data_IF_226556864231
#
_entry.id   IF_226556864231
#
_cell.length_a   1.000
_cell.length_b   1.000
_cell.length_c   1.000
_cell.angle_alpha   90.00
_cell.angle_beta   90.00
_cell.angle_gamma   90.00
#
_symmetry.space_group_name_H-M   'P 1'
#
loop_
_entity.id
_entity.type
_entity.pdbx_description
1 polymer ?
#
# COMPACT_ATOMS: atom_id res chain seq x y z
N UNK A 1 -16.21 6.58 17.15
CA UNK A 1 -15.76 7.96 16.53
C UNK A 1 -14.23 7.73 16.35
N UNK A 2 -14.22 7.35 15.22
CA UNK A 2 -12.69 7.85 14.18
C UNK A 2 -12.03 8.92 14.78
N UNK A 3 -10.72 9.08 15.54
CA UNK A 3 -9.88 9.98 15.87
C UNK A 3 -10.08 10.87 14.73
N UNK A 4 -10.31 12.71 14.65
CA UNK A 4 -9.86 13.59 14.05
C UNK A 4 -9.17 13.55 13.01
N UNK A 5 -7.86 12.72 14.08
CA UNK A 5 -5.95 12.70 13.15
C UNK A 5 -6.39 11.47 12.08
N UNK A 6 -7.24 10.47 12.30
CA UNK A 6 -7.28 9.37 11.27
C UNK A 6 -8.57 10.09 10.05
N UNK A 7 -9.72 10.76 10.68
CA UNK A 7 -10.39 11.14 9.02
C UNK A 7 -9.21 11.90 8.54
N UNK A 8 -9.10 12.94 8.84
CA UNK A 8 -7.57 13.61 7.66
C UNK A 8 -6.81 12.97 7.52
N UNK A 9 -5.95 11.84 7.74
CA UNK A 9 -5.23 11.10 7.03
C UNK A 9 -5.81 10.18 6.00
N UNK A 10 -7.13 10.47 6.12
CA UNK A 10 -8.13 9.30 5.32
C UNK A 10 -8.97 10.54 3.72
N UNK A 11 -9.00 11.45 4.14
CA UNK A 11 -9.69 12.71 3.46
C UNK A 11 -9.04 14.05 3.19
N UNK A 12 -7.63 15.08 3.52
CA UNK A 12 -7.18 15.63 3.28
C UNK A 12 -6.22 15.31 1.93
N UNK A 13 -6.63 15.94 1.17
CA UNK A 13 -6.41 15.69 -0.32
C UNK A 13 -5.24 15.62 -0.66
N UNK A 14 -3.67 15.95 0.20
CA UNK A 14 -2.56 15.72 0.08
C UNK A 14 -2.15 16.89 -0.88
N UNK A 15 -0.12 16.72 -1.22
CA UNK A 15 0.17 17.62 -2.25
C UNK A 15 1.19 16.42 -2.79
N UNK A 16 1.34 16.18 -4.22
CA UNK A 16 0.26 16.42 -5.08
C UNK A 16 -0.99 15.35 -4.44
N UNK A 17 -2.59 16.03 -5.24
CA UNK A 17 -3.85 15.08 -4.22
C UNK A 17 -3.10 13.96 -4.73
N UNK A 18 -3.34 12.97 -3.75
CA UNK A 18 -3.54 11.46 -3.69
C UNK A 18 -4.88 10.97 -3.56
N UNK A 19 -5.18 9.80 -4.48
CA UNK A 19 -6.27 9.00 -4.75
C UNK A 19 -6.73 8.63 -3.31
N UNK A 20 -8.66 8.60 -3.07
CA UNK A 20 -8.74 8.24 -1.73
C UNK A 20 -8.98 7.08 -1.91
N UNK A 21 -8.56 5.90 -0.99
CA UNK A 21 -8.65 4.50 -0.77
C UNK A 21 -10.82 4.08 -1.26
N UNK A 22 -10.26 2.59 -1.51
CA UNK A 22 -12.05 2.46 -1.83
C UNK A 22 -12.45 2.95 -0.18
N UNK A 23 -13.75 2.94 -0.64
CA UNK A 23 -14.61 2.95 0.94
C UNK A 23 -14.80 2.48 1.77
N UNK A 24 -14.72 0.79 1.42
CA UNK A 24 -14.98 -0.07 2.30
C UNK A 24 -13.87 -0.49 3.15
N UNK A 25 -12.39 0.34 2.45
CA UNK A 25 -11.93 0.02 3.68
C UNK A 25 -11.15 1.25 4.38
N UNK A 26 -11.57 2.78 3.90
CA UNK A 26 -12.13 3.53 4.28
C UNK A 26 -12.88 3.40 5.90
N UNK A 27 -14.00 2.94 5.96
CA UNK A 27 -14.41 2.08 6.74
C UNK A 27 -13.90 1.15 7.53
N UNK A 28 -13.51 0.35 6.89
CA UNK A 28 -12.27 -1.17 8.19
C UNK A 28 -11.98 0.05 8.97
N UNK A 29 -10.94 0.57 7.89
CA UNK A 29 -9.79 1.71 9.06
C UNK A 29 -10.33 1.87 10.25
N UNK A 30 -11.34 2.82 10.24
CA UNK A 30 -12.14 4.04 11.04
C UNK A 30 -12.84 2.68 12.28
N UNK A 31 -13.59 1.79 12.01
CA UNK A 31 -13.63 0.76 12.63
C UNK A 31 -12.13 0.25 13.77
N UNK A 32 -11.16 0.13 13.12
CA UNK A 32 -10.06 -0.28 13.69
C UNK A 32 -9.16 0.27 14.64
N UNK A 33 -9.66 1.87 14.17
CA UNK A 33 -8.76 2.93 14.86
C UNK A 33 -8.09 2.92 14.62
N UNK A 34 -7.44 2.66 13.17
CA UNK A 34 -6.54 2.61 12.57
C UNK A 34 -5.22 3.74 13.16
N UNK A 35 -4.40 3.86 13.10
CA UNK A 35 -2.90 5.37 13.52
C UNK A 35 -3.44 5.79 12.56
N UNK A 36 -3.00 7.12 12.31
CA UNK A 36 -3.42 8.28 11.27
C UNK A 36 -2.11 8.27 9.94
N UNK A 37 -1.10 7.12 10.99
CA UNK A 37 0.28 7.35 9.92
C UNK A 37 -0.04 6.22 9.14
N UNK A 38 -0.59 4.87 9.36
CA UNK A 38 -0.95 3.99 8.81
C UNK A 38 -1.86 4.65 7.90
N UNK A 39 -2.65 5.12 7.86
CA UNK A 39 -4.03 4.99 6.80
C UNK A 39 -2.70 5.99 5.71
N UNK A 40 -2.41 7.39 6.11
CA UNK A 40 -1.79 8.30 5.37
C UNK A 40 -0.93 7.33 4.84
N UNK A 41 -0.33 6.23 4.74
CA UNK A 41 0.83 5.02 4.42
C UNK A 41 0.25 4.02 3.51
N UNK A 42 -1.05 3.90 3.90
CA UNK A 42 -2.35 2.59 3.06
C UNK A 42 -2.74 3.89 1.33
N UNK A 43 -2.92 5.17 1.96
CA UNK A 43 -3.24 5.84 1.11
C UNK A 43 -1.67 6.26 -0.55
N UNK A 44 -1.00 6.76 -0.11
CA UNK A 44 -0.04 7.07 -0.56
C UNK A 44 0.42 5.77 -1.46
N UNK A 45 0.37 4.25 -1.24
CA UNK A 45 0.82 3.14 -1.40
C UNK A 45 -0.25 3.04 -2.53
N UNK A 46 -1.31 2.87 -1.89
CA UNK A 46 -2.77 2.69 -3.42
C UNK A 46 -2.87 4.03 -4.43
N UNK A 47 -2.63 5.22 -4.22
CA UNK A 47 -2.12 6.10 -5.29
C UNK A 47 -1.51 5.83 -6.27
N UNK A 48 -0.07 5.53 -6.01
CA UNK A 48 1.05 4.61 -6.80
C UNK A 48 0.40 3.52 -7.44
N UNK A 49 -0.06 2.98 -6.49
CA UNK A 49 -0.69 0.79 -7.41
C UNK A 49 -1.99 1.53 -8.22
N UNK A 50 -2.44 2.80 -8.29
CA UNK A 50 -3.57 3.40 -9.14
C UNK A 50 -2.67 3.90 -10.71
N UNK A 51 -1.59 4.26 -9.99
CA UNK A 51 -0.86 5.03 -11.32
C UNK A 51 -0.05 3.88 -12.47
N UNK A 52 0.16 2.69 -11.57
CA UNK A 52 1.13 1.60 -11.86
C UNK A 52 -0.18 0.84 -12.57
N UNK A 53 -1.51 0.27 -11.95
CA UNK A 53 -2.61 -0.42 -12.95
C UNK A 53 -2.78 0.30 -13.89
N UNK A 54 -3.22 2.18 -14.18
CA UNK A 54 -3.50 2.78 -14.96
C UNK A 54 -2.44 2.79 -16.21
N UNK A 55 -0.83 2.35 -15.63
CA UNK A 55 -0.22 2.62 -17.03
C UNK A 55 -0.03 0.74 -17.22
N UNK A 56 -0.62 -0.45 -16.93
CA UNK A 56 -0.51 -1.42 -17.53
C UNK A 56 -1.48 -1.23 -17.94
N UNK A 57 -3.00 -1.08 -17.67
CA UNK A 57 -3.89 -1.31 -18.73
C UNK A 57 -3.41 -0.19 -19.94
N UNK A 58 -2.97 0.91 -20.05
CA UNK A 58 -2.77 1.34 -21.08
C UNK A 58 -1.62 0.74 -21.96
N UNK A 59 -0.61 0.68 -21.63
CA UNK A 59 0.51 -0.04 -21.98
C UNK A 59 0.55 -1.31 -22.65
N UNK A 60 -0.09 -2.13 -21.73
CA UNK A 60 -0.46 -3.78 -22.03
C UNK A 60 -1.73 -4.31 -21.90
N UNK A 61 -2.72 -3.39 -22.37
CA UNK A 61 -4.41 -4.00 -22.67
C UNK A 61 -4.62 -5.47 -22.23
N UNK A 62 -3.67 -5.86 -23.29
CA UNK A 62 -3.69 -7.84 -23.13
C UNK A 62 -3.40 -8.33 -21.74
N UNK A 63 -2.71 -7.47 -20.62
CA UNK A 63 -2.24 -8.18 -19.62
C UNK A 63 -4.08 -7.98 -18.67
N UNK A 64 -4.29 -9.11 -18.36
CA UNK A 64 -5.35 -9.84 -17.98
C UNK A 64 -5.10 -9.95 -16.24
N UNK A 65 -5.41 -8.64 -15.53
CA UNK A 65 -5.18 -8.81 -14.38
C UNK A 65 -6.63 -8.09 -13.05
N UNK A 66 -6.74 -8.60 -12.24
CA UNK A 66 -8.09 -7.52 -10.94
C UNK A 66 -7.44 -6.88 -10.47
N UNK A 67 -8.07 -5.67 -11.58
CA UNK A 67 -7.90 -4.23 -11.13
C UNK A 67 -7.91 -3.86 -9.74
N UNK A 68 -9.64 -4.48 -9.23
CA UNK A 68 -10.13 -3.94 -8.05
C UNK A 68 -9.27 -4.85 -6.91
N UNK A 69 -9.28 -6.07 -7.22
CA UNK A 69 -8.35 -7.03 -6.03
C UNK A 69 -6.72 -6.00 -6.06
N UNK A 70 -6.05 -5.75 -7.05
CA UNK A 70 -4.95 -4.65 -6.75
C UNK A 70 -4.60 -3.64 -5.79
N UNK A 71 -5.91 -2.71 -6.09
CA UNK A 71 -6.36 -1.81 -5.43
C UNK A 71 -6.56 -1.69 -4.18
N UNK A 72 -7.48 -2.68 -4.00
CA UNK A 72 -8.06 -3.20 -2.37
C UNK A 72 -6.42 -3.87 -1.55
N UNK A 73 -5.88 -4.36 -2.28
CA UNK A 73 -4.37 -5.39 -1.73
C UNK A 73 -3.59 -3.74 -1.15
N UNK A 74 -3.47 -2.77 -2.23
CA UNK A 74 -2.66 -1.83 -1.68
C UNK A 74 -2.83 -0.92 -0.61
N UNK A 75 -4.22 -1.03 -0.69
CA UNK A 75 -5.21 -0.37 0.53
C UNK A 75 -5.50 -0.83 1.89
N UNK A 76 -4.74 -2.28 1.79
CA UNK A 76 -4.44 -3.18 3.09
C UNK A 76 -3.36 -4.25 3.54
N UNK A 77 -2.25 -3.77 2.50
CA UNK A 77 -1.43 -4.55 2.51
C UNK A 77 -0.55 -4.51 4.28
N UNK A 78 -0.64 -3.23 4.78
CA UNK A 78 -0.03 -3.35 5.98
C UNK A 78 -1.32 -2.78 7.27
N UNK A 79 -2.30 -3.62 6.99
CA UNK A 79 -3.26 -3.34 7.90
C UNK A 79 -3.16 -4.03 8.95
N UNK A 80 -2.81 -5.25 9.12
CA UNK A 80 -2.02 -6.00 10.74
C UNK A 80 -1.03 -4.75 11.60
N UNK A 81 -0.72 -3.31 11.59
CA UNK A 81 0.00 -2.84 11.51
C UNK A 81 -1.39 -1.66 12.96
N UNK A 82 -2.46 -2.29 12.79
CA UNK A 82 -3.49 -1.84 13.60
C UNK A 82 -3.43 -2.63 14.88
N UNK A 83 -2.75 -3.73 14.73
CA UNK A 83 -2.62 -5.06 15.89
C UNK A 83 -0.85 -4.27 16.52
N UNK A 84 0.28 -4.36 15.37
CA UNK A 84 1.25 -4.26 15.54
C UNK A 84 1.90 -2.99 15.57
N UNK A 85 1.53 -2.17 16.50
CA UNK A 85 1.23 -0.85 16.31
C UNK A 85 3.10 -0.20 16.27
N UNK A 86 3.83 -0.99 16.82
CA UNK A 86 5.23 -0.96 16.84
C UNK A 86 6.03 -0.83 15.88
N UNK A 87 5.35 -2.15 14.77
CA UNK A 87 6.02 -2.09 13.34
C UNK A 87 5.77 -0.46 12.96
N UNK A 88 4.44 0.06 13.04
CA UNK A 88 5.06 1.42 12.45
C UNK A 88 6.46 2.37 12.00
N UNK A 89 6.94 2.35 13.05
CA UNK A 89 8.07 2.93 12.74
C UNK A 89 9.21 2.02 13.14
N UNK A 90 9.49 0.78 13.71
CA UNK A 90 10.10 -0.19 13.97
C UNK A 90 10.21 -1.17 13.28
N UNK A 91 11.35 -2.01 13.22
CA UNK A 91 11.51 -3.53 12.18
C UNK A 91 10.73 -3.89 12.96
N UNK A 92 9.96 -4.92 11.60
CA UNK A 92 9.18 -5.93 12.02
C UNK A 92 8.30 -6.97 10.76
N UNK A 93 7.95 -7.90 11.02
CA UNK A 93 6.88 -8.57 10.00
C UNK A 93 6.13 -9.24 10.84
N UNK A 94 5.48 -9.00 12.27
CA UNK A 94 3.88 -9.88 12.44
C UNK A 94 2.85 -9.59 12.03
N UNK A 95 2.79 -7.94 11.71
CA UNK A 95 1.76 -7.02 10.66
C UNK A 95 1.32 -8.44 9.43
N UNK A 96 2.22 -8.86 9.23
CA UNK A 96 2.07 -9.38 7.45
C UNK A 96 0.77 -10.66 7.59
N UNK A 97 1.20 -11.64 9.06
CA UNK A 97 0.04 -13.07 9.12
C UNK A 97 -0.96 -12.66 10.35
N UNK A 98 -0.60 -11.03 10.83
CA UNK A 98 -1.87 -10.80 11.82
C UNK A 98 -2.97 -9.81 10.98
N UNK A 99 -2.51 -9.20 10.00
CA UNK A 99 -3.38 -8.48 8.76
C UNK A 99 -4.23 -9.82 8.34
N UNK A 100 -4.01 -10.37 7.68
CA UNK A 100 -4.48 -11.65 6.70
C UNK A 100 -5.85 -11.71 7.17
N UNK A 101 -4.97 -13.02 9.04
CA UNK A 101 -6.06 -12.87 9.90
C UNK A 101 -6.79 -12.39 10.19
N UNK A 102 -6.56 -10.64 10.66
CA UNK A 102 -7.82 -9.75 10.97
C UNK A 102 -8.69 -9.65 9.58
N UNK A 103 -8.44 -9.61 8.55
CA UNK A 103 -8.88 -9.54 7.14
C UNK A 103 -9.60 -10.74 6.96
N UNK A 104 -9.35 -11.62 7.35
CA UNK A 104 -10.29 -13.40 7.24
C UNK A 104 -11.44 -13.36 8.20
N UNK A 105 -11.44 -12.74 9.82
CA UNK A 105 -11.91 -12.68 10.29
C UNK A 105 -12.97 -11.70 10.12
N UNK A 106 -12.98 -11.00 9.52
CA UNK A 106 -13.89 -9.40 9.07
C UNK A 106 -14.43 -10.16 7.89
N UNK A 107 -14.51 -11.37 7.15
CA UNK A 107 -15.07 -12.24 6.12
C UNK A 107 -14.74 -11.35 4.60
N UNK A 108 -13.22 -11.02 5.12
CA UNK A 108 -12.51 -10.94 3.28
C UNK A 108 -12.11 -12.08 3.45
N UNK A 109 -12.73 -12.60 1.47
CA UNK A 109 -12.52 -14.05 0.95
C UNK A 109 -10.67 -13.90 1.35
N UNK A 110 -9.97 -14.85 1.06
CA UNK A 110 -8.43 -15.30 1.19
C UNK A 110 -8.19 -14.76 0.39
N UNK A 111 -8.68 -14.74 -0.74
CA UNK A 111 -7.98 -14.01 -1.90
C UNK A 111 -7.40 -12.55 -1.87
N UNK A 112 -8.85 -11.68 -1.65
CA UNK A 112 -8.44 -10.83 -1.26
C UNK A 112 -7.69 -10.36 -0.15
N UNK A 113 -7.42 -11.25 1.11
CA UNK A 113 -6.61 -11.04 2.30
C UNK A 113 -5.18 -11.76 2.19
N UNK A 114 -5.04 -12.49 0.99
CA UNK A 114 -3.43 -12.53 1.23
C UNK A 114 -2.51 -11.43 1.13
N UNK A 115 -2.68 -10.04 0.28
CA UNK A 115 -2.15 -9.37 0.23
C UNK A 115 -1.65 -8.55 0.96
N UNK A 116 -2.45 -8.82 2.26
CA UNK A 116 -1.25 -8.44 3.70
C UNK A 116 -0.40 -9.32 3.72
N UNK A 117 -0.23 -10.56 3.40
CA UNK A 117 1.11 -11.13 3.73
C UNK A 117 1.75 -11.65 2.37
N UNK A 118 1.69 -11.00 1.43
CA UNK A 118 1.98 -11.61 -0.21
C UNK A 118 2.87 -10.03 -0.64
N UNK A 119 3.14 -8.85 0.23
CA UNK A 119 3.68 -7.89 -0.22
C UNK A 119 5.10 -7.81 0.28
N UNK A 120 5.13 -8.24 1.00
CA UNK A 120 7.03 -8.41 1.40
C UNK A 120 7.29 -10.10 1.04
N UNK A 121 6.43 -10.65 0.24
CA UNK A 121 6.92 -12.24 0.24
C UNK A 121 6.98 -12.60 -1.75
N UNK A 122 7.36 -10.98 -2.18
CA UNK A 122 7.12 -11.28 -3.77
C UNK A 122 7.92 -12.57 -4.15
N UNK A 123 8.50 -13.28 -3.65
CA UNK A 123 9.90 -14.37 -4.35
C UNK A 123 8.89 -15.58 -4.19
N UNK A 124 8.02 -15.68 -3.52
CA UNK A 124 6.75 -16.71 -3.70
C UNK A 124 6.29 -16.75 -5.47
N UNK A 125 5.48 -18.13 -5.33
CA UNK A 125 4.92 -18.00 -6.57
C UNK A 125 3.70 -17.03 -6.30
N UNK A 126 3.84 -15.91 -6.82
CA UNK A 126 2.56 -14.74 -6.51
C UNK A 126 1.89 -14.16 -8.01
N UNK A 127 1.08 -13.26 -8.64
CA UNK A 127 0.32 -12.67 -9.10
C UNK A 127 1.06 -11.54 -9.71
N UNK A 128 0.38 -11.25 -10.61
CA UNK A 128 0.58 -9.74 -11.13
C UNK A 128 0.06 -8.80 -10.30
N UNK A 129 -0.79 -8.97 -9.99
CA UNK A 129 -1.75 -8.02 -8.53
C UNK A 129 -0.52 -8.04 -7.65
N UNK A 130 -0.01 -8.90 -6.99
CA UNK A 130 0.84 -9.14 -5.62
C UNK A 130 2.01 -8.18 -5.98
N UNK A 131 2.75 -8.50 -7.16
CA UNK A 131 3.81 -7.34 -7.56
C UNK A 131 3.62 -6.14 -7.60
N UNK A 132 2.38 -6.07 -8.42
CA UNK A 132 2.48 -3.92 -8.44
C UNK A 132 1.94 -3.65 -7.28
N UNK A 133 1.74 -4.71 -6.23
CA UNK A 133 1.38 -4.03 -4.57
C UNK A 133 2.88 -3.62 -3.97
N UNK A 134 3.93 -4.94 -4.05
CA UNK A 134 4.85 -4.92 -4.04
C UNK A 134 5.70 -3.62 -4.44
N UNK A 135 6.02 -3.66 -5.52
CA UNK A 135 6.43 -2.47 -6.54
C UNK A 135 6.34 -0.98 -5.71
N UNK A 136 5.01 -1.20 -5.56
CA UNK A 136 4.63 0.33 -5.40
C UNK A 136 5.21 0.78 -3.94
N UNK A 137 4.25 -0.68 -2.95
CA UNK A 137 5.23 -0.03 -1.57
C UNK A 137 6.69 -0.01 -1.42
N UNK A 138 7.58 0.00 -2.32
CA UNK A 138 9.05 0.33 -2.73
C UNK A 138 8.63 1.81 -2.95
N UNK A 139 8.55 1.67 -4.41
CA UNK A 139 8.38 2.88 -5.33
C UNK A 139 7.95 4.33 -4.75
N UNK A 140 6.93 4.02 -4.06
CA UNK A 140 5.97 5.40 -3.08
C UNK A 140 7.16 6.16 -2.81
N UNK A 141 7.96 6.20 -1.97
CA UNK A 141 9.45 6.40 -1.35
C UNK A 141 10.49 6.47 -2.44
N UNK A 142 10.00 6.69 -3.75
CA UNK A 142 11.12 6.40 -4.44
C UNK A 142 12.38 5.47 -4.52
N UNK A 143 11.72 4.35 -3.74
CA UNK A 143 12.80 3.07 -3.49
C UNK A 143 12.83 1.93 -4.53
N UNK A 144 13.36 1.67 -5.31
CA UNK A 144 13.72 0.54 -6.41
C UNK A 144 14.00 0.09 -5.78
N UNK A 145 13.89 -1.70 -6.58
CA UNK A 145 14.18 -2.46 -6.08
C UNK A 145 14.27 -3.95 -7.19
N UNK A 146 15.65 -4.15 -8.00
CA UNK A 146 15.83 -4.79 -9.03
C UNK A 146 15.79 -5.88 -9.39
N UNK A 147 15.51 -6.76 -8.18
CA UNK A 147 15.05 -8.18 -8.39
C UNK A 147 13.49 -7.91 -8.51
N UNK A 148 12.76 -7.32 -7.71
CA UNK A 148 11.48 -7.21 -7.43
C UNK A 148 10.80 -6.71 -9.08
N UNK A 149 11.59 -5.69 -9.32
CA UNK A 149 11.22 -4.77 -10.61
C UNK A 149 11.18 -6.35 -11.95
N UNK A 150 12.55 -6.90 -12.17
CA UNK A 150 12.91 -7.51 -12.64
C UNK A 150 11.86 -8.99 -12.54
N UNK A 151 11.00 -9.62 -11.45
CA UNK A 151 9.98 -10.23 -11.34
C UNK A 151 8.57 -10.16 -11.65
N UNK A 152 8.70 -8.95 -11.89
CA UNK A 152 7.19 -8.10 -12.39
C UNK A 152 7.57 -7.86 -14.53
N UNK A 153 8.49 -7.60 -14.62
CA UNK A 153 9.50 -7.63 -16.07
C UNK A 153 9.03 -8.82 -16.79
N UNK A 154 9.17 -9.48 -16.20
CA UNK A 154 9.51 -11.42 -16.57
C UNK A 154 7.74 -12.01 -16.54
N UNK A 155 7.37 -11.51 -15.94
CA UNK A 155 5.77 -11.96 -15.42
C UNK A 155 4.74 -11.06 -16.27
N UNK A 156 5.23 -10.13 -17.10
CA UNK A 156 4.58 -9.50 -17.70
C UNK A 156 4.94 -9.97 -19.47
N UNK A 157 6.48 -9.97 -19.58
CA UNK A 157 7.09 -10.57 -21.09
C UNK A 157 6.01 -12.35 -21.39
N UNK A 158 6.12 -12.23 -19.96
CA UNK A 158 5.17 -14.50 -20.39
C UNK A 158 3.86 -14.02 -20.51
N UNK A 159 2.98 -12.66 -20.12
CA UNK A 159 1.71 -12.95 -20.50
C UNK A 159 1.28 -11.65 -21.88
N UNK A 160 2.11 -10.97 -22.04
CA UNK A 160 2.27 -10.39 -23.76
C UNK A 160 3.11 -11.06 -24.85
N UNK A 161 3.65 -12.31 -24.19
CA UNK A 161 4.78 -12.63 -25.45
C UNK A 161 5.77 -11.25 -25.83
N UNK A 162 5.59 -10.10 -25.02
CA UNK A 162 7.09 -9.28 -25.67
C UNK A 162 8.10 -9.57 -25.30
N UNK A 163 9.27 -8.90 -25.48
CA UNK A 163 10.36 -8.88 -25.11
C UNK A 163 10.87 -8.27 -23.79
N UNK A 164 11.96 -9.13 -22.70
CA UNK A 164 11.68 -8.53 -21.31
C UNK A 164 11.95 -7.02 -21.41
N UNK A 165 13.03 -6.57 -22.35
CA UNK A 165 13.64 -5.49 -22.03
C UNK A 165 12.54 -4.36 -22.74
N UNK A 166 11.86 -4.25 -23.74
CA UNK A 166 10.75 -3.75 -24.09
C UNK A 166 9.73 -3.35 -22.83
N UNK A 167 9.40 -3.95 -22.11
CA UNK A 167 8.49 -4.00 -20.82
C UNK A 167 9.43 -3.52 -19.68
N UNK A 168 10.88 -3.90 -19.13
CA UNK A 168 11.37 -2.96 -18.28
C UNK A 168 11.99 -1.34 -18.67
N UNK A 169 11.97 -1.38 -19.67
CA UNK A 169 12.00 0.42 -20.62
C UNK A 169 10.63 1.42 -19.87
N UNK A 170 9.62 0.48 -20.18
CA UNK A 170 8.38 0.84 -19.98
C UNK A 170 8.08 1.23 -18.52
N UNK A 171 8.29 -0.14 -17.63
CA UNK A 171 8.40 -0.34 -15.98
C UNK A 171 9.35 0.87 -15.42
N UNK A 172 10.64 1.37 -16.37
CA UNK A 172 11.66 1.78 -16.32
C UNK A 172 10.73 3.53 -16.11
N UNK A 173 10.08 3.97 -17.12
CA UNK A 173 9.83 5.25 -17.33
C UNK A 173 8.90 5.63 -16.29
N UNK A 174 8.10 4.69 -16.18
CA UNK A 174 6.85 4.91 -14.99
C UNK A 174 6.90 5.04 -13.57
N UNK A 175 8.15 4.24 -13.32
CA UNK A 175 9.12 4.50 -11.97
C UNK A 175 9.65 5.28 -11.61
N UNK A 176 10.12 5.87 -12.93
CA UNK A 176 10.74 7.18 -12.55
C UNK A 176 9.95 8.41 -11.99
N UNK A 177 9.01 8.48 -13.27
CA UNK A 177 8.12 9.44 -12.96
C UNK A 177 7.31 9.58 -11.82
N UNK A 178 7.20 8.12 -11.08
CA UNK A 178 6.15 8.20 -10.00
C UNK A 178 7.29 8.61 -8.42
N UNK A 179 8.72 8.15 -8.73
CA UNK A 179 9.65 8.52 -7.98
C UNK A 179 10.01 10.23 -7.80
N UNK A 180 9.28 10.87 -8.94
CA UNK A 180 9.75 12.33 -8.90
C UNK A 180 8.76 12.87 -8.14
N UNK A 181 7.70 12.07 -7.72
CA UNK A 181 6.51 12.55 -6.66
C UNK A 181 6.73 12.35 -5.19
N UNK A 182 7.67 11.49 -4.77
CA UNK A 182 8.06 11.13 -3.31
C UNK A 182 8.30 11.82 -2.33
N UNK A 183 8.64 13.03 -2.62
CA UNK A 183 8.91 13.75 -1.85
C UNK A 183 7.27 14.43 -0.25
N UNK A 184 6.89 14.72 -2.08
CA UNK A 184 5.22 15.09 -1.88
C UNK A 184 4.49 13.73 -0.37
N UNK A 185 4.97 12.68 -1.14
CA UNK A 185 3.92 11.68 -0.18
C UNK A 185 4.83 11.27 0.55
N UNK A 186 5.78 11.33 1.13
CA UNK A 186 6.65 11.27 2.21
C UNK A 186 6.28 12.47 3.21
N UNK A 187 5.99 13.54 2.88
CA UNK A 187 5.96 14.80 3.27
C UNK A 187 4.47 14.67 4.14
N UNK A 188 3.41 14.35 3.54
CA UNK A 188 1.68 14.10 3.46
C UNK A 188 2.14 12.90 4.29
N UNK A 189 2.93 11.67 4.28
CA UNK A 189 2.61 10.77 5.34
C UNK A 189 3.38 11.37 7.05
N UNK A 190 4.23 12.48 6.57
CA UNK A 190 5.11 12.90 8.05
C UNK A 190 4.12 13.70 8.79
N UNK A 191 2.87 14.55 8.05
CA UNK A 191 2.26 15.42 8.96
C UNK A 191 1.25 14.22 10.00
N UNK A 192 1.38 13.06 9.78
CA UNK A 192 0.29 12.31 10.82
C UNK A 192 1.23 11.58 11.80
N UNK A 193 0.63 11.37 12.74
CA UNK A 193 0.97 10.75 14.06
C UNK A 193 0.95 9.23 14.18
N UNK A 194 2.29 8.90 14.22
CA UNK A 194 2.20 7.22 14.62
C UNK A 194 1.27 6.92 15.94
N UNK A 195 0.59 7.34 16.72
CA UNK A 195 -0.70 6.77 17.24
C UNK A 195 -1.33 7.98 17.98
N UNK A 196 -2.63 7.78 18.19
CA UNK A 196 -3.95 9.21 18.90
C UNK A 196 -3.36 9.68 19.90
N UNK A 197 -2.98 11.03 19.94
CA UNK A 197 -2.38 11.85 20.56
C UNK A 197 -3.43 12.17 21.71
N UNK A 198 -4.18 11.69 22.15
CA UNK A 198 -5.46 12.09 22.69
C UNK A 198 -5.44 11.20 24.09
N UNK A 199 -4.17 10.49 24.53
CA UNK A 199 -3.91 9.33 25.65
C UNK A 199 -3.38 9.84 26.80
N UNK A 200 -1.57 11.12 26.30
CA UNK A 200 -0.61 11.22 26.81
C UNK A 200 -0.83 12.48 27.65
N UNK A 201 -2.26 13.19 27.99
CA UNK A 201 -2.66 14.12 28.99
C UNK A 201 -3.42 13.85 29.95
N UNK A 202 -3.26 12.35 30.21
CA UNK A 202 -4.03 11.90 31.66
C UNK A 202 -3.07 11.27 31.99
N UNK A 203 -1.79 11.81 32.81
CA UNK A 203 -1.03 11.36 33.47
C UNK A 203 -0.31 11.83 34.52
N UNK A 204 -0.23 12.43 35.20
CA UNK A 204 0.41 13.24 36.03
C UNK A 204 -0.34 14.49 36.74
N UNK A 205 -1.02 13.87 37.75
CA UNK A 205 -1.35 14.20 39.13
C UNK A 205 -1.70 13.17 40.24
N UNK A 206 -0.77 14.21 41.53
CA UNK A 206 -0.69 13.35 42.53
C UNK A 206 0.25 12.44 43.01
N UNK A 207 1.49 13.09 43.85
CA UNK A 207 2.42 12.34 44.45
C UNK A 207 3.42 13.21 44.97
#
# INVERSE_FOLDING_TARGET
MPSPALRRALTDPGEPPLRPLPDEVSGLLEELAAPPRLAAHLRAVHDVTCALADWLEKQHPEVVFDREATLFGAAVHDIGKTIHREELSGPGSAHEQAGYELLVSRGIAENRARFARTHAAWRADVGVEDLLVSVADKVWKAKRVTDLEQALVDRLAVATGQLPWEIFLGLDDVLDRIAADADGRLAFQACHPVGDRSQTARGSGSG
#
